data_IF_693901278404
#
_entry.id   IF_693901278404
#
_cell.length_a   1.000
_cell.length_b   1.000
_cell.length_c   1.000
_cell.angle_alpha   90.00
_cell.angle_beta   90.00
_cell.angle_gamma   90.00
#
_symmetry.space_group_name_H-M   'P 1'
#
loop_
_entity.id
_entity.type
_entity.pdbx_description
1 polymer ?
#
# COMPACT_ATOMS: atom_id res chain seq x y z
N UNK A 1 24.69 15.84 8.91
CA UNK A 1 23.30 15.29 8.47
C UNK A 1 22.52 15.58 7.66
N UNK A 2 23.20 16.20 6.37
CA UNK A 2 22.57 16.22 4.79
C UNK A 2 23.70 14.93 4.43
N UNK A 3 25.21 14.73 4.57
CA UNK A 3 25.44 14.06 4.70
C UNK A 3 25.48 12.33 4.67
N UNK A 4 24.73 12.13 6.06
CA UNK A 4 24.36 10.85 6.90
C UNK A 4 23.04 10.39 5.93
N UNK A 5 21.97 11.42 5.59
CA UNK A 5 21.14 10.90 4.63
C UNK A 5 21.43 9.97 3.56
N UNK A 6 22.39 10.96 2.76
CA UNK A 6 23.04 10.39 1.05
C UNK A 6 24.08 9.75 1.73
N UNK A 7 24.16 9.00 2.42
CA UNK A 7 25.49 7.62 3.31
C UNK A 7 24.79 6.42 2.79
N UNK A 8 23.58 6.73 2.88
CA UNK A 8 22.45 5.45 3.47
C UNK A 8 22.05 4.62 2.36
N UNK A 9 22.53 5.43 0.90
CA UNK A 9 22.41 4.79 -0.13
C UNK A 9 23.56 3.54 -0.74
N UNK A 10 23.37 2.49 0.02
CA UNK A 10 24.54 1.25 0.28
C UNK A 10 24.41 0.29 -1.10
N UNK A 11 25.08 0.62 -2.44
CA UNK A 11 24.94 -0.66 -3.15
C UNK A 11 24.56 -1.81 -3.01
N UNK A 12 23.61 -2.18 -3.34
CA UNK A 12 23.45 -3.98 -3.06
C UNK A 12 24.80 -4.31 -3.46
N UNK A 13 25.57 -5.47 -2.30
CA UNK A 13 26.76 -5.97 -2.47
C UNK A 13 26.70 -6.99 -4.03
N UNK A 14 27.41 -6.84 -4.64
CA UNK A 14 27.77 -7.11 -6.30
C UNK A 14 27.92 -8.39 -6.43
N UNK A 15 28.08 -9.27 -4.45
CA UNK A 15 28.62 -10.54 -4.19
C UNK A 15 28.15 -11.12 -3.12
N UNK A 16 26.61 -10.88 -3.28
CA UNK A 16 26.15 -12.43 -2.17
C UNK A 16 25.74 -13.52 -2.72
N UNK A 17 26.90 -14.11 -2.17
CA UNK A 17 26.53 -15.95 -2.87
C UNK A 17 25.16 -16.80 -2.17
N UNK A 18 24.98 -16.09 -1.39
CA UNK A 18 23.28 -16.98 -0.85
C UNK A 18 22.09 -15.97 -0.76
N UNK A 19 21.35 -16.88 -1.20
CA UNK A 19 19.83 -15.91 -0.97
C UNK A 19 19.37 -15.46 0.71
N UNK A 20 19.85 -15.94 1.40
CA UNK A 20 19.76 -15.88 3.11
C UNK A 20 20.51 -14.93 3.35
N UNK A 21 21.81 -14.42 2.36
CA UNK A 21 22.48 -13.12 2.95
C UNK A 21 22.27 -12.14 2.17
N UNK A 22 21.40 -12.31 1.48
CA UNK A 22 20.71 -11.08 0.23
C UNK A 22 19.49 -10.70 1.00
N UNK A 23 18.88 -11.63 1.83
CA UNK A 23 17.43 -11.79 2.52
C UNK A 23 18.07 -10.51 3.98
N UNK A 24 19.16 -11.60 4.41
CA UNK A 24 19.61 -10.43 5.71
C UNK A 24 20.39 -9.06 5.92
N UNK A 25 20.80 -8.65 4.54
CA UNK A 25 21.04 -7.46 3.89
C UNK A 25 19.88 -6.59 4.31
N UNK A 26 18.78 -7.17 3.30
CA UNK A 26 17.54 -6.49 2.93
C UNK A 26 16.40 -6.20 4.60
N UNK A 27 16.42 -7.06 5.16
CA UNK A 27 15.73 -7.01 6.31
C UNK A 27 16.80 -6.12 7.61
N UNK A 28 18.45 -5.93 7.08
CA UNK A 28 19.06 -4.83 8.04
C UNK A 28 18.77 -3.99 7.57
N UNK A 29 18.57 -3.16 6.04
CA UNK A 29 17.83 -2.09 5.97
C UNK A 29 17.09 -1.87 6.14
N UNK A 30 16.02 -2.51 5.98
CA UNK A 30 14.32 -2.24 6.31
C UNK A 30 14.19 -1.63 7.92
N UNK A 31 15.49 -2.63 8.95
CA UNK A 31 16.11 -1.67 10.32
C UNK A 31 16.17 -0.78 10.28
N UNK A 32 16.70 -0.20 9.21
CA UNK A 32 18.07 1.11 9.39
C UNK A 32 16.81 2.34 8.71
N UNK A 33 15.97 1.73 7.92
CA UNK A 33 14.89 2.84 7.37
C UNK A 33 13.61 3.24 8.22
N UNK A 34 13.41 2.03 9.31
CA UNK A 34 12.46 2.22 10.21
C UNK A 34 12.95 3.29 11.27
N UNK A 35 14.43 3.04 11.78
CA UNK A 35 14.48 3.46 12.65
C UNK A 35 14.76 5.04 11.98
N UNK A 36 14.88 5.55 10.89
CA UNK A 36 15.40 6.76 10.61
C UNK A 36 14.02 7.47 10.03
N UNK A 37 13.32 6.61 10.05
CA UNK A 37 11.85 7.31 9.77
C UNK A 37 11.31 7.61 11.10
N UNK A 38 11.35 6.91 11.89
CA UNK A 38 10.73 7.45 13.38
C UNK A 38 11.04 8.55 14.00
N UNK A 39 12.80 8.41 13.90
CA UNK A 39 13.21 9.20 14.30
C UNK A 39 12.87 10.76 13.37
N UNK A 40 12.52 10.83 11.85
CA UNK A 40 11.99 12.13 11.75
C UNK A 40 10.73 12.37 11.85
N UNK A 41 9.66 11.10 12.51
CA UNK A 41 8.56 11.48 13.13
C UNK A 41 8.68 11.95 14.40
N UNK A 42 9.17 11.79 15.27
CA UNK A 42 9.88 12.24 16.59
C UNK A 42 10.40 13.69 16.22
N UNK A 43 11.38 13.88 15.77
CA UNK A 43 12.08 15.28 15.91
C UNK A 43 11.42 16.28 14.94
N UNK A 44 11.03 15.63 13.62
CA UNK A 44 10.37 17.35 12.99
C UNK A 44 8.74 17.09 12.26
N UNK A 45 8.06 16.09 12.93
CA UNK A 45 6.72 16.01 12.68
C UNK A 45 5.64 16.44 14.30
N UNK A 46 5.04 17.40 14.31
CA UNK A 46 4.51 18.24 15.69
C UNK A 46 2.69 18.36 15.18
N UNK A 47 2.12 17.86 16.11
CA UNK A 47 0.82 18.13 15.44
C UNK A 47 0.46 18.82 15.57
N UNK A 48 0.88 19.63 16.80
CA UNK A 48 0.29 21.29 16.70
C UNK A 48 0.49 22.39 16.21
N UNK A 49 1.81 21.72 15.10
CA UNK A 49 2.01 22.17 13.51
C UNK A 49 1.16 22.72 12.49
N UNK A 50 0.40 21.56 12.44
CA UNK A 50 -0.94 21.88 11.32
C UNK A 50 -1.34 19.98 10.83
N UNK A 51 -1.87 19.82 10.30
CA UNK A 51 -2.79 18.56 9.57
C UNK A 51 -1.78 18.29 8.76
N UNK A 52 -0.40 18.60 8.21
CA UNK A 52 0.25 18.36 7.32
C UNK A 52 1.15 17.29 8.04
N UNK A 53 1.70 17.77 9.37
CA UNK A 53 2.22 16.93 10.33
C UNK A 53 1.69 15.74 11.00
N UNK A 54 0.37 15.88 11.29
CA UNK A 54 -0.92 15.10 11.86
C UNK A 54 -0.86 13.88 10.81
N UNK A 55 -1.22 13.90 9.30
CA UNK A 55 -0.74 13.21 8.14
C UNK A 55 0.14 12.47 8.32
N UNK A 56 1.33 13.09 8.33
CA UNK A 56 2.81 12.10 8.13
C UNK A 56 3.12 11.34 9.33
N UNK A 57 2.80 11.75 10.32
CA UNK A 57 2.39 10.77 11.50
C UNK A 57 2.04 9.87 11.65
N UNK A 58 0.67 9.75 10.96
CA UNK A 58 -0.06 8.31 10.42
C UNK A 58 -0.21 7.56 9.32
N UNK A 59 0.52 8.18 8.10
CA UNK A 59 1.57 7.63 7.52
C UNK A 59 2.27 6.92 7.73
N UNK A 60 3.33 7.45 8.30
CA UNK A 60 4.66 6.78 8.63
C UNK A 60 4.44 5.88 9.78
N UNK A 61 3.39 5.80 10.72
CA UNK A 61 3.11 4.71 11.45
C UNK A 61 2.17 3.78 10.82
N UNK A 62 2.03 4.11 9.87
CA UNK A 62 1.23 3.32 8.84
C UNK A 62 2.42 1.95 8.14
N UNK A 63 3.40 2.92 7.54
CA UNK A 63 4.27 2.34 6.60
C UNK A 63 5.34 1.00 7.92
N UNK A 64 5.20 1.66 8.92
CA UNK A 64 5.56 0.93 9.68
C UNK A 64 5.69 -0.63 10.12
N UNK A 65 3.73 -0.17 10.29
CA UNK A 65 2.83 -1.65 10.28
C UNK A 65 3.04 -2.63 9.21
N UNK A 66 2.78 -1.87 8.20
CA UNK A 66 3.06 -3.06 6.76
C UNK A 66 4.07 -3.50 6.67
N UNK A 67 5.44 -2.82 6.59
CA UNK A 67 6.96 -3.37 7.16
C UNK A 67 6.61 -4.23 7.88
N UNK A 68 6.33 -4.39 9.19
CA UNK A 68 6.31 -5.13 10.03
C UNK A 68 5.52 -6.54 9.63
N UNK A 69 4.37 -6.49 8.86
CA UNK A 69 3.62 -7.70 8.38
C UNK A 69 4.57 -8.55 7.12
N UNK A 70 5.06 -7.60 6.40
CA UNK A 70 5.68 -8.08 4.98
C UNK A 70 6.94 -9.15 5.38
N UNK A 71 7.50 -8.56 6.76
CA UNK A 71 8.58 -9.28 7.62
C UNK A 71 8.31 -10.42 8.21
N UNK A 72 7.39 -10.48 8.66
CA UNK A 72 6.38 -11.52 9.20
C UNK A 72 6.26 -12.77 8.22
N UNK A 73 5.48 -12.14 7.08
CA UNK A 73 5.91 -13.21 6.06
C UNK A 73 6.82 -13.59 5.15
N UNK A 74 7.91 -13.01 4.98
CA UNK A 74 9.33 -13.45 4.69
C UNK A 74 10.12 -14.16 5.58
N UNK A 75 9.74 -14.13 6.94
CA UNK A 75 10.30 -14.65 7.84
C UNK A 75 9.86 -16.39 7.99
N UNK A 76 8.29 -16.25 8.01
CA UNK A 76 7.60 -17.55 8.28
C UNK A 76 7.59 -18.68 7.23
N UNK A 77 8.36 -18.29 6.12
CA UNK A 77 8.69 -18.85 4.85
C UNK A 77 10.19 -19.65 5.02
N UNK A 78 10.82 -19.85 5.82
CA UNK A 78 11.70 -20.89 6.27
C UNK A 78 11.66 -21.87 7.21
N UNK A 79 9.89 -22.15 7.24
CA UNK A 79 9.87 -23.52 7.35
C UNK A 79 8.66 -24.23 6.20
N UNK A 80 9.88 -25.63 6.21
CA UNK A 80 8.98 -26.21 4.75
C UNK A 80 7.51 -27.04 4.44
N UNK A 81 7.41 -26.99 6.13
CA UNK A 81 5.94 -28.26 6.34
C UNK A 81 4.88 -28.05 6.07
N UNK A 82 4.37 -26.37 5.88
CA UNK A 82 2.77 -25.99 5.75
C UNK A 82 3.02 -24.63 4.72
N UNK A 83 4.24 -24.84 3.68
CA UNK A 83 4.00 -23.60 3.02
C UNK A 83 2.65 -23.38 2.13
N UNK A 84 1.62 -23.87 1.54
CA UNK A 84 0.78 -23.05 1.05
C UNK A 84 -0.55 -22.60 1.80
N UNK A 85 -0.94 -22.97 3.30
CA UNK A 85 -2.06 -22.49 3.91
C UNK A 85 -1.52 -21.43 4.34
N UNK A 86 0.19 -20.84 5.01
CA UNK A 86 0.51 -20.21 5.43
C UNK A 86 0.71 -18.89 4.67
N UNK A 87 1.60 -19.15 3.19
CA UNK A 87 1.81 -18.11 2.64
C UNK A 87 0.10 -17.30 1.99
N UNK A 88 -1.35 -17.85 2.06
CA UNK A 88 -2.35 -17.28 1.39
C UNK A 88 -2.96 -17.05 2.66
N UNK A 89 -2.47 -17.20 4.01
CA UNK A 89 -2.85 -16.68 5.71
C UNK A 89 -1.93 -15.08 5.40
N UNK A 90 -0.96 -15.18 5.50
CA UNK A 90 -0.11 -13.66 5.20
C UNK A 90 -0.10 -13.01 4.09
N UNK A 91 -0.41 -13.37 2.83
CA UNK A 91 -1.20 -12.64 1.63
C UNK A 91 -2.63 -12.20 2.40
N UNK A 92 -3.26 -12.87 2.62
CA UNK A 92 -4.55 -12.00 3.29
C UNK A 92 -4.46 -10.68 4.15
N UNK A 93 -3.80 -11.04 5.39
CA UNK A 93 -3.26 -10.64 6.44
C UNK A 93 -2.61 -8.96 5.68
N UNK A 94 -1.51 -9.35 4.75
CA UNK A 94 -1.21 -8.01 4.28
C UNK A 94 -1.94 -7.24 3.61
N UNK A 95 -2.98 -7.30 3.33
CA UNK A 95 -3.97 -7.36 2.44
C UNK A 95 -5.16 -6.40 3.23
N UNK A 96 -5.56 -7.06 4.58
CA UNK A 96 -6.38 -6.56 5.30
C UNK A 96 -6.01 -4.99 5.78
N UNK A 97 -4.52 -5.20 6.21
CA UNK A 97 -3.84 -4.33 6.93
C UNK A 97 -3.30 -3.05 6.06
N UNK A 98 -3.22 -3.62 4.87
CA UNK A 98 -3.36 -3.11 4.09
C UNK A 98 -4.57 -1.44 3.57
N UNK A 99 -5.64 -2.39 4.09
CA UNK A 99 -6.82 -1.57 3.73
C UNK A 99 -7.14 -0.87 4.81
N UNK A 100 -6.66 -1.33 6.22
CA UNK A 100 -6.74 -0.75 7.48
C UNK A 100 -5.71 0.72 7.15
N UNK A 101 -4.79 0.71 6.33
CA UNK A 101 -4.14 1.85 6.45
C UNK A 101 -4.48 2.70 5.84
N UNK A 102 -5.60 1.92 4.47
CA UNK A 102 -6.16 3.19 3.14
C UNK A 102 -7.46 3.43 4.22
N UNK A 103 -8.25 2.82 4.72
CA UNK A 103 -9.32 3.15 5.89
C UNK A 103 -8.72 4.32 6.85
N UNK A 104 -7.67 4.61 8.03
CA UNK A 104 -6.93 5.25 8.72
C UNK A 104 -6.39 6.58 8.03
N UNK A 105 -5.91 6.83 6.75
CA UNK A 105 -5.42 7.74 5.81
C UNK A 105 -6.88 8.54 5.54
N UNK A 106 -7.80 7.87 4.97
CA UNK A 106 -9.54 8.74 4.92
C UNK A 106 -9.81 9.47 6.23
N UNK A 107 -9.61 8.43 7.39
CA UNK A 107 -10.05 9.05 8.95
C UNK A 107 -9.02 10.66 9.28
N UNK A 108 -7.93 9.95 9.05
CA UNK A 108 -6.90 11.64 9.48
C UNK A 108 -7.02 12.44 8.31
N UNK A 109 -7.35 12.45 7.31
CA UNK A 109 -7.41 13.55 6.08
C UNK A 109 -8.46 13.94 5.84
N UNK A 110 -9.93 13.44 6.96
CA UNK A 110 -11.14 14.12 7.26
C UNK A 110 -11.19 15.49 7.36
N UNK A 111 -11.90 16.41 6.74
CA UNK A 111 -12.16 17.69 6.78
C UNK A 111 -10.63 18.57 6.91
N UNK A 112 -9.52 17.87 6.35
CA UNK A 112 -7.76 18.43 6.61
C UNK A 112 -7.42 18.62 5.34
N UNK A 113 -8.19 18.53 3.95
CA UNK A 113 -8.12 18.64 2.51
C UNK A 113 -6.81 17.80 2.19
N UNK A 114 -6.35 16.49 2.70
CA UNK A 114 -5.68 15.49 2.09
C UNK A 114 -6.04 14.38 1.81
N UNK A 115 -7.86 14.43 1.57
CA UNK A 115 -7.92 13.55 1.34
C UNK A 115 -7.67 12.68 -0.13
N UNK A 116 -7.95 13.35 -1.34
CA UNK A 116 -7.51 13.26 -2.60
C UNK A 116 -5.87 12.59 -2.16
N UNK A 117 -4.82 11.99 -0.65
CA UNK A 117 -3.95 10.99 -0.78
C UNK A 117 -4.77 10.26 -0.28
N UNK A 118 -5.63 9.53 0.43
CA UNK A 118 -6.00 8.40 0.24
C UNK A 118 -6.79 8.16 -0.62
N UNK A 119 -7.11 8.71 -1.63
CA UNK A 119 -8.28 8.42 -2.97
C UNK A 119 -6.99 7.82 -4.12
N UNK A 120 -5.47 8.33 -4.04
CA UNK A 120 -4.11 8.35 -4.93
C UNK A 120 -3.47 7.05 -4.37
N UNK A 121 -3.70 6.64 -3.10
CA UNK A 121 -3.29 5.24 -2.79
C UNK A 121 -4.56 4.23 -2.95
N UNK A 122 -5.72 4.86 -2.39
CA UNK A 122 -6.75 3.62 -2.67
C UNK A 122 -6.31 2.64 -3.80
N UNK A 123 -6.13 0.87 -4.05
CA UNK A 123 -6.24 0.03 -4.65
C UNK A 123 -7.50 -0.88 -4.90
N UNK A 124 -8.13 -0.65 -5.87
CA UNK A 124 -9.56 -1.91 -5.96
C UNK A 124 -9.10 -2.80 -6.00
N UNK A 125 -8.15 -3.62 -6.23
CA UNK A 125 -7.85 -5.24 -6.46
C UNK A 125 -7.69 -5.60 -5.19
N UNK A 126 -7.05 -4.78 -4.28
CA UNK A 126 -6.78 -5.01 -3.07
C UNK A 126 -8.04 -5.31 -2.47
N UNK A 127 -9.12 -4.36 -2.56
CA UNK A 127 -10.52 -4.10 -1.66
C UNK A 127 -11.47 -5.46 -1.73
N UNK A 128 -11.47 -5.56 -3.51
CA UNK A 128 -11.72 -6.85 -3.82
C UNK A 128 -11.34 -8.24 -3.70
N UNK A 129 -9.97 -8.36 -3.54
CA UNK A 129 -9.26 -9.46 -2.89
C UNK A 129 -9.60 -9.63 -1.18
N UNK A 130 -9.74 -8.75 -0.61
CA UNK A 130 -9.94 -9.30 0.80
C UNK A 130 -11.24 -9.53 1.17
N UNK A 131 -12.24 -9.22 -0.05
CA UNK A 131 -13.80 -9.01 0.38
C UNK A 131 -14.31 -10.30 0.10
N UNK A 132 -13.68 -11.25 -1.38
CA UNK A 132 -13.58 -12.29 -1.84
C UNK A 132 -12.99 -13.27 -0.67
N UNK A 133 -12.01 -12.97 -0.39
CA UNK A 133 -11.38 -13.68 0.75
C UNK A 133 -12.23 -13.88 2.25
N UNK A 134 -13.05 -12.73 2.75
CA UNK A 134 -13.73 -12.75 3.95
C UNK A 134 -14.92 -13.72 3.18
N UNK A 135 -15.22 -13.39 2.02
CA UNK A 135 -16.36 -14.43 1.91
C UNK A 135 -16.17 -16.18 2.03
N UNK A 136 -14.84 -16.54 2.09
CA UNK A 136 -14.39 -17.64 2.23
C UNK A 136 -14.10 -17.80 3.37
N UNK A 137 -13.49 -17.46 3.93
CA UNK A 137 -13.01 -16.91 5.79
C UNK A 137 -13.46 -16.39 6.77
N UNK A 138 -14.80 -16.90 6.89
CA UNK A 138 -16.39 -16.01 7.75
C UNK A 138 -16.04 -15.77 9.20
N UNK A 139 -14.97 -17.21 9.56
CA UNK A 139 -14.80 -17.02 11.73
C UNK A 139 -13.06 -16.79 11.37
N UNK A 140 -12.84 -16.00 10.41
CA UNK A 140 -11.41 -15.29 10.51
C UNK A 140 -11.23 -14.13 11.92
N UNK A 141 -10.08 -14.17 12.53
CA UNK A 141 -10.15 -12.92 13.75
C UNK A 141 -9.63 -12.13 13.16
N UNK A 142 -9.47 -11.77 11.95
CA UNK A 142 -9.52 -10.39 11.81
C UNK A 142 -10.51 -9.90 10.66
N UNK A 143 -11.51 -10.93 10.38
CA UNK A 143 -13.03 -10.59 10.05
C UNK A 143 -13.60 -9.22 10.42
N UNK A 144 -14.44 -8.99 11.26
CA UNK A 144 -14.73 -7.99 11.72
C UNK A 144 -13.68 -6.54 11.69
N UNK A 145 -12.30 -6.90 12.08
CA UNK A 145 -11.86 -5.82 11.45
C UNK A 145 -11.59 -4.96 9.99
N UNK A 146 -11.63 -6.18 9.01
CA UNK A 146 -11.57 -5.84 7.98
C UNK A 146 -12.93 -5.51 7.48
N UNK A 147 -14.01 -5.59 7.86
CA UNK A 147 -15.51 -5.48 7.59
C UNK A 147 -15.19 -4.27 8.19
N UNK A 148 -14.91 -3.56 9.45
CA UNK A 148 -15.09 -2.03 9.77
C UNK A 148 -14.45 -1.22 8.76
N UNK A 149 -13.02 -1.43 8.21
CA UNK A 149 -12.31 -1.00 7.45
C UNK A 149 -13.37 -0.99 5.76
N UNK A 150 -13.99 -1.91 5.55
CA UNK A 150 -14.49 -1.59 4.22
C UNK A 150 -15.74 -0.77 4.49
N UNK A 151 -16.17 -0.41 5.64
CA UNK A 151 -17.08 0.41 6.13
C UNK A 151 -16.99 1.54 5.76
N UNK A 152 -15.68 1.73 6.68
CA UNK A 152 -15.06 3.10 6.45
C UNK A 152 -14.49 3.67 4.76
N UNK A 153 -14.00 2.82 4.05
CA UNK A 153 -14.29 3.32 2.29
C UNK A 153 -15.09 3.50 2.05
N UNK A 154 -15.95 2.68 2.03
CA UNK A 154 -17.46 2.76 1.58
C UNK A 154 -17.97 4.09 2.00
N UNK A 155 -17.86 4.99 3.22
CA UNK A 155 -18.33 5.88 3.33
C UNK A 155 -17.65 7.26 3.15
N UNK A 156 -15.99 7.22 2.72
CA UNK A 156 -15.42 7.82 2.18
C UNK A 156 -15.02 8.08 0.42
N UNK A 157 -15.70 7.21 0.23
CA UNK A 157 -15.74 6.92 -1.32
C UNK A 157 -17.71 5.93 -1.99
N UNK A 158 -18.22 7.31 -1.74
CA UNK A 158 -19.68 6.66 -2.28
C UNK A 158 -19.46 6.59 -3.76
N UNK A 159 -18.54 6.89 -4.21
CA UNK A 159 -18.44 5.74 -6.50
C UNK A 159 -18.57 4.80 -6.32
N UNK A 160 -18.10 3.88 -5.30
CA UNK A 160 -18.28 2.41 -4.69
C UNK A 160 -19.42 2.03 -4.67
N UNK A 161 -20.61 2.60 -4.38
CA UNK A 161 -21.83 2.78 -4.28
C UNK A 161 -22.39 2.58 -5.67
N UNK A 162 -22.08 3.90 -6.74
CA UNK A 162 -22.32 3.80 -8.02
C UNK A 162 -22.13 3.15 -9.12
N UNK A 163 -23.02 2.00 -9.40
CA UNK A 163 -23.01 1.16 -10.69
C UNK A 163 -22.41 1.70 -12.12
N UNK A 164 -22.02 3.08 -11.82
CA UNK A 164 -21.70 3.33 -13.62
C UNK A 164 -20.43 3.00 -14.17
N UNK A 165 -19.79 2.13 -12.80
CA UNK A 165 -18.61 1.06 -13.58
C UNK A 165 -19.02 -0.02 -13.18
N UNK A 166 -18.53 -0.88 -14.46
CA UNK A 166 -18.79 -2.39 -14.41
C UNK A 166 -17.80 -3.06 -13.10
N UNK A 167 -16.67 -2.39 -12.96
CA UNK A 167 -15.42 -3.01 -11.39
C UNK A 167 -16.90 -2.36 -10.60
N UNK A 168 -17.30 -1.39 -10.21
CA UNK A 168 -18.06 -0.85 -9.03
C UNK A 168 -19.29 -2.32 -8.63
N UNK A 169 -19.99 -2.32 -10.01
CA UNK A 169 -20.97 -4.00 -10.30
C UNK A 169 -20.37 -5.05 -9.33
N UNK A 170 -19.11 -5.28 -9.87
CA UNK A 170 -18.53 -6.78 -9.54
C UNK A 170 -18.10 -6.88 -8.01
N UNK A 171 -17.36 -5.42 -7.58
CA UNK A 171 -17.51 -5.31 -5.98
C UNK A 171 -18.56 -5.53 -5.38
N UNK A 172 -19.62 -4.66 -5.54
CA UNK A 172 -20.85 -4.91 -4.96
C UNK A 172 -21.28 -5.53 -4.92
N UNK A 173 -21.43 -6.54 -6.21
CA UNK A 173 -22.00 -7.95 -6.09
C UNK A 173 -20.97 -9.29 -4.92
N UNK A 174 -19.48 -8.80 -5.25
CA UNK A 174 -18.68 -9.84 -4.51
C UNK A 174 -19.13 -9.76 -3.05
N UNK A 175 -19.06 -8.34 -2.64
CA UNK A 175 -19.48 -7.13 -1.02
C UNK A 175 -20.37 -8.52 -0.65
N UNK A 176 -21.82 -7.88 -1.02
CA UNK A 176 -22.83 -8.56 -1.07
C UNK A 176 -23.04 -10.16 -0.49
N UNK A 177 -22.44 -11.01 -1.67
CA UNK A 177 -22.24 -12.02 -1.21
C UNK A 177 -21.47 -12.50 -0.12
N UNK A 178 -20.43 -12.14 0.29
CA UNK A 178 -19.54 -12.28 1.19
C UNK A 178 -20.16 -11.88 2.31
N UNK A 179 -20.63 -11.17 2.29
CA UNK A 179 -21.77 -10.71 3.70
C UNK A 179 -22.93 -11.62 4.10
N UNK A 180 -23.52 -11.67 2.92
CA UNK A 180 -24.74 -13.11 3.01
C UNK A 180 -23.82 -14.05 3.58
N UNK A 181 -23.03 -14.59 3.37
CA UNK A 181 -22.21 -15.87 3.96
C UNK A 181 -21.81 -15.84 5.77
N UNK A 182 -21.73 -14.03 5.89
CA UNK A 182 -20.92 -13.80 7.46
C UNK A 182 -22.14 -14.09 7.85
N UNK A 183 -23.56 -13.04 7.92
CA UNK A 183 -25.10 -12.96 8.17
C UNK A 183 -25.33 -15.04 8.99
N UNK A 184 -25.45 -15.66 7.22
CA UNK A 184 -25.45 -17.14 8.12
C UNK A 184 -24.54 -17.78 8.85
N UNK A 185 -23.52 -17.47 8.66
CA UNK A 185 -22.60 -17.63 9.90
C UNK A 185 -22.78 -17.36 11.35
N UNK A 186 -22.86 -16.16 11.50
CA UNK A 186 -23.73 -15.38 12.32
C UNK A 186 -25.29 -16.26 12.78
N UNK A 187 -25.60 -16.20 12.01
CA UNK A 187 -26.91 -17.11 12.18
C UNK A 187 -26.91 -18.40 13.02
N UNK A 188 -26.20 -18.98 12.86
CA UNK A 188 -26.01 -20.41 13.13
C UNK A 188 -25.05 -20.62 14.88
N UNK A 189 -24.41 -19.16 14.51
CA UNK A 189 -23.68 -19.06 15.79
C UNK A 189 -24.44 -18.31 16.76
N UNK A 190 -25.48 -18.04 16.58
CA UNK A 190 -26.59 -17.17 17.79
C UNK A 190 -26.31 -16.05 17.77
N UNK A 191 -25.47 -15.14 16.84
CA UNK A 191 -25.20 -13.93 16.43
C UNK A 191 -25.93 -13.13 16.06
N UNK A 192 -26.79 -11.89 16.24
CA UNK A 192 -27.39 -11.00 15.20
C UNK A 192 -26.28 -10.02 14.72
N UNK A 193 -26.05 -10.35 13.62
CA UNK A 193 -25.42 -9.15 12.48
C UNK A 193 -26.27 -8.22 12.15
N UNK A 194 -26.61 -7.07 12.61
CA UNK A 194 -26.70 -5.56 12.34
C UNK A 194 -26.15 -5.81 10.47
N UNK A 195 -27.06 -4.94 9.43
CA UNK A 195 -26.60 -4.89 8.07
C UNK A 195 -26.05 -3.22 7.97
N UNK A 196 -24.59 -2.89 7.66
CA UNK A 196 -24.45 -2.03 7.57
C UNK A 196 -25.23 -1.10 6.58
N UNK A 197 -25.18 0.21 6.65
CA UNK A 197 -25.85 1.22 5.93
C UNK A 197 -25.20 0.92 4.19
N UNK A 198 -23.89 0.90 4.17
CA UNK A 198 -23.84 0.86 2.75
C UNK A 198 -24.43 -0.62 1.74
N UNK A 199 -24.35 -1.85 2.42
CA UNK A 199 -24.78 -3.18 2.14
C UNK A 199 -26.37 -2.87 1.98
N UNK A 200 -27.05 -2.15 2.52
CA UNK A 200 -28.14 -1.53 2.24
C UNK A 200 -28.38 -0.95 1.35
N UNK A 201 -27.81 0.06 0.83
CA UNK A 201 -27.22 0.99 -0.27
C UNK A 201 -27.02 0.01 -1.61
N UNK A 202 -26.43 -0.90 -1.72
CA UNK A 202 -25.80 -1.93 -2.68
C UNK A 202 -27.11 -2.62 -2.50
N UNK A 203 -27.56 -3.49 -2.07
CA UNK A 203 -28.65 -4.10 -2.49
C UNK A 203 -29.71 -3.26 -3.01
N UNK A 204 -30.18 -1.77 -2.83
CA UNK A 204 -31.14 -1.26 -3.60
C UNK A 204 -30.82 -1.16 -4.60
N UNK A 205 -29.24 -0.81 -5.11
CA UNK A 205 -29.01 -0.43 -6.57
C UNK A 205 -28.76 -1.75 -7.59
N UNK A 206 -28.42 -3.04 -6.91
CA UNK A 206 -28.52 -4.30 -7.81
C UNK A 206 -29.81 -4.15 -8.00
N UNK A 207 -30.74 -4.26 -7.22
CA UNK A 207 -32.05 -4.50 -7.29
C UNK A 207 -32.72 -3.52 -8.86
N UNK A 208 -31.95 -2.79 -8.63
CA UNK A 208 -32.16 -1.61 -10.01
C UNK A 208 -31.75 -1.88 -11.66
N UNK A 209 -30.61 -2.93 -11.25
CA UNK A 209 -30.26 -3.12 -12.84
C UNK A 209 -30.80 -4.30 -12.84
N UNK A 210 -30.84 -5.63 -12.09
CA UNK A 210 -31.58 -6.34 -12.57
C UNK A 210 -32.59 -6.27 -13.89
N UNK A 211 -33.46 -5.50 -13.93
CA UNK A 211 -33.81 -4.88 -15.09
C UNK A 211 -33.30 -4.03 -16.38
N UNK A 212 -32.24 -4.46 -16.16
CA UNK A 212 -31.64 -3.75 -17.26
C UNK A 212 -30.30 -5.12 -17.91
N UNK A 213 -30.74 -6.03 -18.50
CA UNK A 213 -30.49 -7.40 -19.28
C UNK A 213 -28.95 -8.25 -18.59
N UNK A 214 -29.40 -9.43 -18.64
CA UNK A 214 -28.27 -10.34 -19.61
C UNK A 214 -27.00 -9.72 -19.89
N UNK A 215 -26.30 -9.24 -19.06
CA UNK A 215 -25.17 -9.56 -19.48
C UNK A 215 -24.08 -10.73 -18.72
N UNK A 216 -23.96 -12.21 -18.97
CA UNK A 216 -23.07 -12.74 -18.23
C UNK A 216 -21.85 -12.04 -18.30
N UNK A 217 -22.04 -12.36 -16.68
CA UNK A 217 -20.55 -11.59 -15.63
C UNK A 217 -19.46 -12.90 -15.63
N UNK A 218 -18.74 -13.17 -16.28
CA UNK A 218 -17.79 -14.06 -15.84
C UNK A 218 -17.00 -13.52 -14.48
N UNK A 219 -16.57 -14.82 -13.47
CA UNK A 219 -15.29 -14.72 -12.87
C UNK A 219 -16.57 -13.67 -11.46
N UNK A 220 -17.40 -14.21 -10.33
CA UNK A 220 -16.88 -15.11 -9.77
C UNK A 220 -16.86 -16.18 -9.50
N UNK A 221 -15.24 -16.85 -9.39
CA UNK A 221 -15.39 -18.07 -9.23
C UNK A 221 -15.93 -18.79 -7.72
N UNK A 222 -17.12 -19.62 -7.74
CA UNK A 222 -17.84 -19.63 -6.09
C UNK A 222 -17.74 -20.91 -6.26
N UNK A 223 -16.77 -21.53 -6.80
CA UNK A 223 -16.48 -23.40 -6.59
C UNK A 223 -15.18 -23.43 -7.74
N UNK A 224 -13.73 -23.75 -7.04
CA UNK A 224 -12.75 -24.45 -7.67
C UNK A 224 -11.61 -24.28 -6.19
N UNK A 225 -11.43 -25.06 -5.93
CA UNK A 225 -9.91 -25.81 -5.28
C UNK A 225 -9.19 -24.40 -5.76
N UNK A 226 -8.22 -24.07 -4.98
CA UNK A 226 -7.23 -23.28 -5.32
C UNK A 226 -6.38 -24.79 -6.10
N UNK A 227 -5.78 -24.83 -7.22
CA UNK A 227 -5.02 -25.56 -7.63
C UNK A 227 -3.46 -25.80 -6.95
N UNK A 228 -3.53 -26.85 -6.34
CA UNK A 228 -2.08 -27.35 -5.50
C UNK A 228 -1.20 -26.43 -6.72
N UNK A 229 -0.18 -25.59 -5.99
CA UNK A 229 0.96 -25.09 -6.89
C UNK A 229 1.65 -26.30 -7.82
N UNK A 230 1.24 -26.88 -8.56
CA UNK A 230 2.07 -27.42 -9.62
C UNK A 230 3.20 -26.72 -10.10
N UNK A 231 4.35 -27.52 -9.83
CA UNK A 231 5.96 -26.96 -10.04
C UNK A 231 6.33 -25.64 -10.05
N UNK A 232 7.64 -25.38 -8.84
CA UNK A 232 8.15 -24.14 -9.57
C UNK A 232 8.18 -23.77 -10.97
N UNK A 233 7.84 -23.10 -12.12
CA UNK A 233 8.23 -22.58 -12.92
C UNK A 233 9.10 -21.38 -12.59
N UNK A 234 10.31 -21.72 -12.96
CA UNK A 234 11.29 -20.73 -13.18
C UNK A 234 11.23 -20.10 -13.88
N UNK A 235 11.16 -18.42 -13.63
CA UNK A 235 11.62 -17.39 -14.33
C UNK A 235 13.15 -17.42 -14.33
N UNK A 236 13.54 -18.23 -14.95
CA UNK A 236 14.94 -17.53 -15.85
C UNK A 236 14.73 -16.65 -16.41
N UNK A 237 15.03 -15.63 -16.34
CA UNK A 237 15.87 -14.77 -16.74
C UNK A 237 16.92 -14.95 -17.78
N UNK A 238 16.74 -15.20 -19.36
CA UNK A 238 17.87 -15.20 -20.13
C UNK A 238 18.99 -14.25 -20.24
N UNK A 239 20.44 -14.01 -19.04
CA UNK A 239 21.25 -13.42 -19.39
C UNK A 239 21.70 -13.67 -20.65
N UNK A 240 21.47 -13.35 -21.48
CA UNK A 240 22.29 -12.88 -23.26
C UNK A 240 23.03 -12.20 -23.04
N UNK A 241 24.11 -12.28 -23.08
CA UNK A 241 25.73 -11.38 -23.44
C UNK A 241 25.67 -11.67 -24.78
N UNK A 242 25.46 -10.95 -25.87
CA UNK A 242 25.82 -10.68 -26.85
C UNK A 242 25.71 -9.61 -27.73
N UNK A 243 27.57 -8.90 -28.02
CA UNK A 243 27.64 -7.77 -28.78
C UNK A 243 27.02 -7.70 -29.92
N UNK A 244 26.56 -6.94 -30.77
CA UNK A 244 26.63 -6.77 -32.20
C UNK A 244 25.44 -5.75 -32.87
N UNK A 245 25.86 -4.95 -33.48
CA UNK A 245 25.11 -3.71 -33.97
C UNK A 245 24.59 -3.83 -35.45
N UNK A 246 23.21 -2.87 -35.22
CA UNK A 246 22.40 -2.61 -36.22
C UNK A 246 21.08 -1.89 -35.63
N UNK A 247 21.36 -0.42 -36.41
CA UNK A 247 19.98 0.42 -36.60
C UNK A 247 18.84 0.37 -36.86
N UNK A 248 18.36 1.02 -36.46
CA UNK A 248 17.12 1.59 -36.73
C UNK A 248 15.54 1.03 -37.49
N UNK A 249 14.83 1.14 -36.39
CA UNK A 249 13.33 1.84 -36.99
C UNK A 249 12.50 1.85 -36.04
N UNK A 250 11.72 3.26 -36.33
CA UNK A 250 10.88 3.74 -35.56
C UNK A 250 9.38 3.46 -34.56
N UNK A 251 9.22 4.34 -34.00
CA UNK A 251 7.66 4.83 -33.68
C UNK A 251 7.43 4.07 -32.27
N UNK A 252 6.81 4.68 -31.63
CA UNK A 252 6.20 5.06 -30.39
C UNK A 252 6.10 4.96 -28.69
N UNK A 253 6.90 5.25 -28.20
CA UNK A 253 6.88 5.56 -26.67
C UNK A 253 6.09 6.12 -25.96
N UNK A 254 5.32 5.86 -25.26
CA UNK A 254 4.76 6.26 -23.86
C UNK A 254 5.76 6.51 -23.04
N UNK A 255 5.89 7.94 -22.11
CA UNK A 255 6.66 8.02 -21.39
C UNK A 255 6.41 7.19 -19.96
N UNK A 256 6.86 5.84 -19.81
CA UNK A 256 6.71 5.83 -18.18
C UNK A 256 8.24 5.72 -17.70
N UNK A 257 8.21 6.91 -17.01
CA UNK A 257 9.07 6.89 -15.85
C UNK A 257 10.78 6.70 -15.90
N UNK A 258 11.07 7.86 -16.51
CA UNK A 258 12.13 8.30 -16.40
C UNK A 258 13.05 7.79 -14.98
N UNK A 259 13.94 7.60 -15.11
CA UNK A 259 15.17 7.04 -13.37
C UNK A 259 15.23 8.36 -12.97
N UNK A 260 14.99 9.72 -12.99
CA UNK A 260 15.26 10.94 -12.30
C UNK A 260 13.83 10.86 -10.85
N UNK A 261 13.06 10.42 -10.77
CA UNK A 261 12.49 10.37 -9.54
C UNK A 261 12.85 9.85 -8.02
N UNK A 262 14.59 8.79 -8.01
CA UNK A 262 14.61 8.81 -7.00
C UNK A 262 16.00 9.59 -6.36
N UNK A 263 16.10 10.84 -6.92
CA UNK A 263 16.44 12.01 -6.31
C UNK A 263 15.55 12.68 -5.51
N UNK A 264 15.80 12.59 -4.47
CA UNK A 264 15.14 12.75 -3.17
C UNK A 264 16.01 14.18 -2.35
N UNK A 265 16.46 15.04 -3.67
CA UNK A 265 17.11 16.29 -3.35
C UNK A 265 16.42 17.27 -2.77
N UNK A 266 14.79 17.29 -2.97
CA UNK A 266 13.87 17.87 -1.98
C UNK A 266 13.80 18.19 -0.64
N UNK A 267 14.35 17.45 -0.51
CA UNK A 267 14.94 17.10 1.49
C UNK A 267 15.93 17.69 1.83
N UNK A 268 16.98 18.18 0.78
CA UNK A 268 18.02 18.81 1.54
C UNK A 268 17.90 20.30 1.72
N UNK A 269 18.04 20.81 3.11
CA UNK A 269 17.58 21.82 3.33
C UNK A 269 18.26 22.92 2.64
N UNK A 270 17.64 23.83 2.25
CA UNK A 270 17.98 25.05 1.57
C UNK A 270 19.19 26.20 2.58
N UNK A 271 20.87 25.67 2.43
CA UNK A 271 21.92 26.54 3.10
C UNK A 271 21.39 27.84 2.30
N UNK A 272 20.86 28.80 2.91
CA UNK A 272 21.11 30.08 2.34
C UNK A 272 22.47 30.09 3.22
N UNK A 273 23.09 31.33 1.74
CA UNK A 273 24.42 31.86 1.76
C UNK A 273 24.73 32.98 2.50
N UNK A 274 25.46 32.99 3.13
CA UNK A 274 25.83 33.96 4.17
C UNK A 274 26.47 34.66 3.83
N UNK A 275 25.88 36.44 3.30
CA UNK A 275 26.84 37.39 2.78
C UNK A 275 27.61 38.23 3.78
N UNK A 276 29.10 37.45 3.31
CA UNK A 276 30.13 38.20 4.09
C UNK A 276 30.65 39.78 3.82
N UNK A 277 29.84 40.33 4.88
CA UNK A 277 30.42 41.57 4.65
C UNK A 277 31.97 42.07 4.82
N UNK A 278 32.38 42.41 3.42
CA UNK A 278 33.81 43.04 3.52
C UNK A 278 33.86 44.62 4.11
N UNK A 279 34.87 44.76 5.35
CA UNK A 279 34.68 45.98 5.40
C UNK A 279 35.24 46.74 4.59
N UNK A 280 35.02 48.19 4.04
CA UNK A 280 35.50 48.94 3.50
C UNK A 280 36.79 49.66 4.90
N UNK A 281 38.35 49.55 4.60
CA UNK A 281 39.64 50.40 5.59
C UNK A 281 38.96 52.13 5.18
N UNK A 282 39.22 52.70 6.62
CA UNK A 282 39.06 54.14 7.17
C UNK A 282 40.70 54.43 7.34
N UNK A 283 41.36 54.55 6.48
CA UNK A 283 42.52 55.37 6.43
C UNK A 283 42.33 56.75 8.04
N UNK A 284 43.19 57.41 8.44
CA UNK A 284 43.37 57.92 9.99
C UNK A 284 43.72 59.67 9.17
N UNK A 285 42.86 60.57 9.36
CA UNK A 285 43.69 61.83 9.72
C UNK A 285 43.38 62.44 11.29
N UNK A 286 44.80 62.22 11.54
CA UNK A 286 45.17 63.30 12.69
C UNK A 286 45.75 64.18 12.42
N UNK A 287 44.99 65.47 12.48
CA UNK A 287 46.28 67.04 13.17
C UNK A 287 44.87 67.93 13.62
N UNK A 288 45.25 68.60 14.87
CA UNK A 288 45.33 69.98 14.74
C UNK A 288 46.53 70.65 14.77
#
# INVERSE_FOLDING_TARGET
>A
MAAELNSLAVHPPLFVNSRNQQMGYYLTQFDILEEGLQHILEYRCNTHAGQAHVLAQALGAGLIVQKGQLMRGLNDRSRPEAEGVHEAEGAFLGAAAFLEHIASLYEHSQGNGFSWFADFNFQYDILLYVVVLLGQRVDHYMGDRAWENIATIYRFRPGLLEASERSCLVLGQAVLTAWAKRRDFHSTSGLSSEDPEYIVKLRAQTRLNDNIGDEDFPFIVTNSEIPAPSEPQEWAYPLGVDNGVATNIEDGELPFMDTITSNWAFLTPITEPQSRSHGKDLEPANTP
#
